data_IF_020349679848
#
_entry.id   IF_020349679848
#
_cell.length_a   1.000
_cell.length_b   1.000
_cell.length_c   1.000
_cell.angle_alpha   90.00
_cell.angle_beta   90.00
_cell.angle_gamma   90.00
#
_symmetry.space_group_name_H-M   'P 1'
#
loop_
_entity.id
_entity.type
_entity.pdbx_description
1 polymer ?
#
# COMPACT_ATOMS: atom_id res chain seq x y z
N UNK A 1 4.23 -16.07 1.86
CA UNK A 1 4.45 -17.29 2.41
C UNK A 1 3.77 -18.66 1.55
N UNK A 2 1.81 -18.11 1.52
CA UNK A 2 1.06 -18.93 0.73
C UNK A 2 1.53 -19.17 -0.58
N UNK A 3 1.98 -18.67 -1.05
CA UNK A 3 2.60 -18.70 -2.89
C UNK A 3 3.59 -19.43 -2.71
N UNK A 4 4.76 -19.43 -2.26
CA UNK A 4 6.08 -20.65 -1.71
C UNK A 4 5.82 -21.37 -1.61
N UNK A 5 4.83 -21.97 -0.95
CA UNK A 5 4.36 -23.11 -0.34
C UNK A 5 3.60 -23.86 -1.80
N UNK A 6 2.54 -23.25 -1.96
CA UNK A 6 1.69 -23.35 -3.04
C UNK A 6 2.24 -23.58 -4.58
N UNK A 7 3.45 -23.40 -5.03
CA UNK A 7 3.99 -22.90 -6.01
C UNK A 7 5.57 -23.05 -6.14
N UNK A 8 6.32 -24.23 -5.49
CA UNK A 8 7.22 -24.25 -5.19
C UNK A 8 8.58 -24.41 -6.67
N UNK A 9 7.91 -24.52 -7.82
CA UNK A 9 8.30 -24.53 -9.03
C UNK A 9 8.56 -23.24 -9.94
N UNK A 10 7.60 -22.30 -9.91
CA UNK A 10 7.14 -21.03 -9.70
C UNK A 10 8.48 -20.12 -9.35
N UNK A 11 9.04 -18.92 -10.01
CA UNK A 11 9.56 -17.57 -9.93
C UNK A 11 8.75 -16.72 -9.17
N UNK A 12 9.13 -16.63 -8.37
CA UNK A 12 7.96 -15.81 -7.31
C UNK A 12 8.86 -14.59 -7.11
N UNK A 13 8.28 -13.70 -7.47
CA UNK A 13 9.07 -12.12 -7.24
C UNK A 13 8.31 -11.25 -6.42
N UNK A 14 9.05 -11.20 -5.21
CA UNK A 14 8.00 -10.42 -3.95
C UNK A 14 7.98 -8.65 -4.20
N UNK A 15 7.50 -7.54 -4.63
CA UNK A 15 7.65 -6.47 -4.76
C UNK A 15 6.73 -5.19 -4.16
N UNK A 16 7.76 -4.48 -3.53
CA UNK A 16 7.07 -3.01 -3.30
C UNK A 16 7.14 -2.01 -3.69
N UNK A 17 6.06 -1.37 -3.78
CA UNK A 17 6.40 0.56 -4.51
C UNK A 17 6.53 0.80 -2.92
N UNK A 18 7.77 1.10 -2.72
CA UNK A 18 8.00 1.82 -1.38
C UNK A 18 7.88 3.66 -1.79
N UNK A 19 6.95 4.60 -0.78
CA UNK A 19 6.88 6.02 -0.58
C UNK A 19 7.63 6.28 0.47
N UNK A 20 8.42 7.40 0.45
CA UNK A 20 9.23 8.04 1.25
C UNK A 20 8.05 8.75 2.55
N UNK A 21 6.82 8.81 2.06
CA UNK A 21 5.70 9.44 2.99
C UNK A 21 5.16 7.85 3.84
N UNK A 22 5.97 6.68 4.08
CA UNK A 22 5.58 5.65 4.61
C UNK A 22 6.81 5.94 6.38
N UNK A 23 5.83 5.43 7.28
CA UNK A 23 6.84 5.01 8.55
C UNK A 23 8.10 4.48 8.24
N UNK A 24 8.92 4.68 8.80
CA UNK A 24 10.82 4.51 8.84
C UNK A 24 10.47 3.17 8.70
N UNK A 25 9.49 3.18 10.17
CA UNK A 25 9.80 1.60 10.96
C UNK A 25 9.83 0.27 9.56
N UNK A 26 8.44 0.74 8.59
CA UNK A 26 8.52 0.14 7.40
C UNK A 26 9.50 -0.93 7.05
N UNK A 27 10.88 -0.47 7.24
CA UNK A 27 12.41 -0.66 6.53
C UNK A 27 12.57 -1.81 7.43
N UNK A 28 11.84 -1.90 8.75
CA UNK A 28 12.31 -2.75 9.71
C UNK A 28 11.15 -4.38 8.91
N UNK A 29 9.84 -3.68 9.29
CA UNK A 29 8.69 -4.87 8.72
C UNK A 29 8.97 -5.62 7.76
N UNK A 30 9.34 -4.89 7.05
CA UNK A 30 9.91 -5.73 4.71
C UNK A 30 11.27 -6.60 5.39
N UNK A 31 12.09 -5.95 6.39
CA UNK A 31 13.65 -6.97 6.37
C UNK A 31 12.91 -8.44 7.09
N UNK A 32 11.90 -8.06 8.29
CA UNK A 32 11.67 -9.07 9.11
C UNK A 32 10.20 -10.15 8.26
N UNK A 33 9.24 -9.65 7.02
CA UNK A 33 9.07 -10.48 6.04
C UNK A 33 10.05 -11.23 5.51
N UNK A 34 10.55 -10.66 4.21
CA UNK A 34 11.71 -11.08 3.90
C UNK A 34 12.60 -12.13 4.54
N UNK A 35 12.77 -12.04 5.36
CA UNK A 35 13.50 -13.23 6.50
C UNK A 35 12.57 -14.35 6.47
N UNK A 36 11.38 -14.27 7.18
CA UNK A 36 10.52 -15.17 7.18
C UNK A 36 9.79 -15.64 6.13
N UNK A 37 9.76 -15.13 4.94
CA UNK A 37 8.97 -15.52 4.03
C UNK A 37 10.76 -16.75 2.83
N UNK A 38 11.70 -16.30 3.62
CA UNK A 38 13.57 -16.68 2.28
C UNK A 38 13.21 -16.01 1.30
N UNK A 39 12.30 -15.10 1.12
CA UNK A 39 12.82 -14.60 0.05
C UNK A 39 13.09 -12.89 -0.29
N UNK A 40 13.46 -11.89 -1.18
CA UNK A 40 13.58 -10.72 -0.78
C UNK A 40 12.48 -9.93 -1.43
N UNK A 41 12.41 -8.78 -0.99
CA UNK A 41 11.42 -7.93 -1.51
C UNK A 41 11.99 -6.75 -2.20
N UNK A 42 11.43 -7.02 -3.60
CA UNK A 42 11.89 -5.77 -4.58
C UNK A 42 11.31 -4.77 -4.23
N UNK A 43 12.41 -3.65 -3.95
CA UNK A 43 11.76 -2.53 -3.69
C UNK A 43 11.63 -1.41 -5.34
N UNK A 44 9.99 -1.02 -5.54
CA UNK A 44 9.96 -0.42 -6.23
C UNK A 44 9.76 1.20 -6.60
N UNK A 45 10.43 2.09 -6.87
CA UNK A 45 9.90 3.34 -6.73
C UNK A 45 9.70 4.31 -8.24
N UNK A 46 9.17 5.52 -8.19
CA UNK A 46 8.76 6.33 -9.03
C UNK A 46 10.65 6.99 -9.13
N UNK A 47 10.48 7.36 -11.02
CA UNK A 47 11.70 8.33 -11.26
C UNK A 47 11.08 9.27 -11.39
N UNK A 48 9.97 9.45 -11.55
CA UNK A 48 9.72 10.58 -11.75
C UNK A 48 8.72 12.15 -10.51
N UNK A 49 8.44 11.24 -9.35
CA UNK A 49 7.67 11.62 -7.95
C UNK A 49 8.78 11.04 -7.18
N UNK A 50 9.29 12.66 -5.83
CA UNK A 50 9.71 11.93 -4.87
C UNK A 50 9.37 11.02 -3.92
N UNK A 51 7.92 11.48 -3.44
CA UNK A 51 6.94 11.12 -2.66
C UNK A 51 5.63 11.53 -2.87
N UNK A 52 4.59 11.84 -1.92
CA UNK A 52 3.58 12.42 -2.32
C UNK A 52 3.02 13.69 -2.45
N UNK A 53 3.76 14.21 -2.06
CA UNK A 53 3.65 15.92 -1.76
C UNK A 53 3.95 16.36 -3.56
N UNK A 54 5.29 15.79 -4.06
CA UNK A 54 5.41 16.16 -5.21
C UNK A 54 4.09 15.72 -6.06
N UNK A 55 3.86 14.78 -6.13
CA UNK A 55 2.55 14.34 -7.18
C UNK A 55 1.74 15.20 -7.18
N UNK A 56 1.52 15.80 -5.64
CA UNK A 56 0.20 16.60 -5.44
C UNK A 56 0.51 18.19 -5.94
N UNK A 57 1.88 18.57 -5.93
CA UNK A 57 2.52 20.04 -6.07
C UNK A 57 2.37 20.04 -7.57
N UNK A 58 2.92 19.12 -8.35
CA UNK A 58 3.10 18.93 -9.72
C UNK A 58 1.86 18.51 -10.54
N UNK A 59 1.06 17.81 -9.90
CA UNK A 59 -0.50 17.43 -10.71
C UNK A 59 -1.40 18.43 -10.58
N UNK A 60 -1.49 19.20 -9.30
CA UNK A 60 -2.56 19.96 -9.28
C UNK A 60 -3.93 18.73 -8.66
N UNK A 61 -3.65 18.20 -7.98
CA UNK A 61 -4.61 16.76 -8.11
C UNK A 61 -4.29 16.44 -6.94
N UNK A 62 -5.10 15.87 -5.15
CA UNK A 62 -5.13 15.59 -4.48
C UNK A 62 -5.73 14.32 -4.55
N UNK A 63 -7.03 14.16 -4.46
CA UNK A 63 -8.32 13.06 -4.20
C UNK A 63 -9.05 13.57 -5.37
N UNK A 64 -10.23 12.62 -5.24
CA UNK A 64 -11.54 12.69 -5.97
C UNK A 64 -12.40 11.54 -6.57
N UNK A 65 -13.35 11.15 -7.04
CA UNK A 65 -13.86 10.25 -7.95
C UNK A 65 -13.12 9.19 -8.73
N UNK A 66 -12.19 9.32 -9.31
CA UNK A 66 -11.02 8.52 -9.85
C UNK A 66 -10.13 7.80 -9.07
N UNK A 67 -10.14 8.40 -7.48
CA UNK A 67 -9.32 7.99 -6.59
C UNK A 67 -8.15 8.68 -6.55
N UNK A 68 -7.09 8.40 -5.53
CA UNK A 68 -5.61 9.68 -5.26
C UNK A 68 -4.64 9.33 -6.41
N UNK A 69 -4.02 10.58 -6.74
CA UNK A 69 -3.43 10.25 -7.99
C UNK A 69 -1.94 9.78 -7.55
N UNK A 70 -1.35 9.92 -6.35
CA UNK A 70 -0.31 9.34 -5.70
C UNK A 70 -0.34 7.81 -6.13
N UNK A 71 -1.74 7.23 -5.89
CA UNK A 71 -2.21 5.65 -5.88
C UNK A 71 -1.17 5.31 -7.48
N UNK A 72 -1.99 6.63 -8.27
CA UNK A 72 -2.02 5.92 -10.00
C UNK A 72 -0.22 5.96 -10.00
N UNK A 73 0.48 7.12 -9.75
CA UNK A 73 1.61 7.78 -9.95
C UNK A 73 2.94 7.07 -9.32
N UNK A 74 2.67 6.22 -7.70
CA UNK A 74 3.61 6.18 -7.39
C UNK A 74 3.29 4.62 -6.84
N UNK A 75 2.33 3.63 -7.47
CA UNK A 75 2.07 2.74 -7.62
C UNK A 75 1.82 1.66 -8.21
N UNK A 76 1.09 2.53 -9.71
CA UNK A 76 0.49 1.67 -10.91
C UNK A 76 1.10 2.08 -11.28
N UNK A 77 1.75 3.25 -11.99
CA UNK A 77 2.29 3.18 -13.00
C UNK A 77 3.86 2.74 -13.02
N UNK A 78 4.38 2.59 -11.87
CA UNK A 78 5.46 2.16 -11.09
C UNK A 78 5.57 0.54 -11.15
N UNK A 79 4.29 -0.31 -10.73
CA UNK A 79 4.45 -1.66 -11.27
C UNK A 79 4.03 -2.20 -12.86
N UNK A 80 3.34 -1.17 -13.32
CA UNK A 80 3.31 -1.43 -14.75
C UNK A 80 4.83 -1.51 -15.38
N UNK A 81 5.41 -0.13 -15.07
CA UNK A 81 7.13 -0.56 -15.52
C UNK A 81 7.47 -1.60 -15.46
N UNK A 82 7.52 -2.27 -14.26
CA UNK A 82 8.20 -3.34 -13.67
C UNK A 82 7.44 -4.42 -14.02
N UNK A 83 6.37 -4.81 -14.07
CA UNK A 83 5.65 -5.99 -15.01
C UNK A 83 5.85 -6.51 -16.24
N UNK A 84 6.02 -7.43 -16.76
CA UNK A 84 6.61 -8.44 -17.93
C UNK A 84 4.79 -9.07 -18.35
N UNK A 85 4.87 -9.19 -20.11
CA UNK A 85 4.15 -9.68 -20.37
C UNK A 85 4.20 -11.32 -19.91
N UNK A 86 2.67 -12.05 -19.71
CA UNK A 86 2.77 -13.25 -18.77
C UNK A 86 2.81 -13.39 -17.89
N UNK A 87 2.97 -12.37 -16.81
CA UNK A 87 3.30 -12.38 -15.39
C UNK A 87 1.90 -12.49 -14.66
N UNK A 88 1.91 -13.17 -13.98
CA UNK A 88 0.90 -13.22 -12.85
C UNK A 88 1.04 -12.78 -11.93
N UNK A 89 -0.09 -11.80 -11.75
CA UNK A 89 -0.15 -10.62 -10.43
C UNK A 89 -1.18 -11.64 -9.47
N UNK A 90 -0.43 -11.27 -8.33
CA UNK A 90 -0.60 -11.76 -7.17
C UNK A 90 -0.96 -10.45 -6.11
N UNK A 91 -2.08 -10.17 -5.56
CA UNK A 91 -2.76 -9.41 -4.73
C UNK A 91 -3.31 -9.74 -3.19
N UNK A 92 -2.65 -9.15 -2.54
CA UNK A 92 -3.01 -9.61 -1.03
C UNK A 92 -4.68 -8.70 -0.47
N UNK A 93 -5.01 -9.01 -1.43
CA UNK A 93 -6.82 -8.39 -0.95
C UNK A 93 -7.28 -9.81 -0.43
N UNK A 94 -8.00 -8.93 0.99
CA UNK A 94 -8.52 -9.89 2.28
C UNK A 94 -9.60 -10.56 1.94
N UNK A 95 -10.40 -11.77 2.53
CA UNK A 95 -11.58 -12.27 2.04
C UNK A 95 -12.95 -11.18 2.98
N UNK A 96 -11.71 -10.19 3.48
CA UNK A 96 -12.89 -8.58 4.31
C UNK A 96 -13.01 -8.21 3.16
N UNK A 97 -12.78 -8.28 1.86
CA UNK A 97 -12.24 -7.06 0.44
C UNK A 97 -13.09 -7.66 -0.54
N UNK A 98 -14.36 -8.22 -0.57
CA UNK A 98 -14.84 -9.31 -1.95
C UNK A 98 -15.14 -8.13 -2.92
N UNK A 99 -15.79 -7.22 -2.61
CA UNK A 99 -16.53 -6.12 -3.94
C UNK A 99 -14.87 -5.34 -4.21
N UNK A 100 -14.08 -5.04 -3.76
CA UNK A 100 -12.90 -4.05 -4.02
C UNK A 100 -11.98 -5.42 -5.02
N UNK A 101 -12.40 -6.77 -5.05
CA UNK A 101 -11.40 -7.54 -5.91
C UNK A 101 -12.48 -7.77 -7.09
N UNK A 102 -14.04 -8.31 -6.97
CA UNK A 102 -14.55 -7.64 -8.42
C UNK A 102 -14.24 -6.26 -9.13
N UNK A 103 -14.07 -5.56 -8.56
CA UNK A 103 -13.87 -3.71 -9.34
C UNK A 103 -12.62 -3.79 -9.81
N UNK A 104 -11.53 -4.47 -9.18
CA UNK A 104 -10.19 -4.54 -9.87
C UNK A 104 -9.84 -5.70 -10.64
N UNK A 105 -10.66 -6.75 -10.89
CA UNK A 105 -10.59 -7.21 -11.90
C UNK A 105 -11.36 -6.74 -13.22
N UNK A 106 -12.62 -5.90 -12.90
CA UNK A 106 -13.00 -5.29 -14.08
C UNK A 106 -12.59 -4.40 -14.75
N UNK A 107 -11.46 -3.38 -13.71
CA UNK A 107 -10.79 -2.43 -13.93
C UNK A 107 -9.29 -3.05 -14.33
N UNK A 108 -9.19 -4.26 -14.49
CA UNK A 108 -7.70 -4.86 -15.03
C UNK A 108 -7.99 -5.87 -16.03
N UNK A 109 -8.72 -5.98 -16.95
CA UNK A 109 -9.14 -7.47 -17.57
C UNK A 109 -8.11 -7.85 -17.96
N UNK A 110 -6.96 -7.24 -18.84
CA UNK A 110 -5.68 -7.92 -19.22
C UNK A 110 -4.68 -8.55 -18.31
N UNK A 111 -4.84 -8.44 -17.12
CA UNK A 111 -4.12 -8.93 -15.95
C UNK A 111 -4.59 -10.54 -16.09
N UNK A 112 -3.91 -11.51 -15.53
CA UNK A 112 -3.78 -12.61 -14.52
C UNK A 112 -3.36 -12.55 -13.64
N UNK A 113 -5.00 -12.60 -12.84
CA UNK A 113 -4.89 -12.79 -11.79
C UNK A 113 -4.74 -13.58 -10.39
N UNK A 114 -4.27 -13.51 -9.53
CA UNK A 114 -4.09 -14.57 -8.40
C UNK A 114 -4.52 -13.74 -6.70
N UNK A 115 -5.63 -14.29 -6.21
CA UNK A 115 -6.16 -13.67 -4.70
C UNK A 115 -6.19 -14.84 -3.60
N UNK A 116 -4.60 -14.91 -3.34
CA UNK A 116 -4.13 -15.84 -2.38
C UNK A 116 -5.25 -16.22 -0.60
N UNK A 117 -4.85 -14.91 0.03
CA UNK A 117 -5.63 -14.86 0.85
C UNK A 117 -7.30 -14.72 0.78
N UNK A 118 -7.46 -14.30 -0.56
CA UNK A 118 -9.09 -14.62 -0.49
C UNK A 118 -9.45 -15.93 -0.96
N UNK A 119 -9.19 -16.10 -1.73
CA UNK A 119 -8.70 -17.78 -2.05
C UNK A 119 -8.87 -19.01 -0.51
N UNK A 120 -8.28 -18.92 0.28
CA UNK A 120 -8.37 -19.45 1.23
C UNK A 120 -8.38 -18.41 2.58
N UNK A 121 -9.82 -18.33 2.61
CA UNK A 121 -11.00 -17.57 3.23
C UNK A 121 -10.38 -16.51 4.53
N UNK A 122 -8.76 -15.88 3.75
CA UNK A 122 -8.15 -15.09 4.75
C UNK A 122 -8.46 -13.68 5.26
N UNK A 123 -8.71 -13.79 6.33
CA UNK A 123 -9.07 -12.13 7.17
C UNK A 123 -7.95 -10.87 7.00
N UNK A 124 -8.12 -9.61 7.12
CA UNK A 124 -7.13 -8.92 7.65
C UNK A 124 -6.72 -9.42 9.09
N UNK A 125 -7.17 -10.04 10.31
CA UNK A 125 -7.63 -10.22 10.85
C UNK A 125 -6.02 -11.17 11.17
N UNK A 126 -6.45 -12.49 10.46
CA UNK A 126 -5.80 -13.69 10.51
C UNK A 126 -4.48 -13.75 9.42
N UNK A 127 -4.02 -12.40 8.72
CA UNK A 127 -2.75 -12.13 8.56
C UNK A 127 -2.01 -11.33 9.50
N UNK A 128 -2.45 -10.49 10.60
CA UNK A 128 -1.93 -10.19 11.44
C UNK A 128 -1.72 -11.40 12.17
N UNK A 129 -2.31 -12.14 12.53
CA UNK A 129 -2.34 -13.19 13.95
C UNK A 129 -1.02 -14.17 13.00
N UNK A 130 -0.33 -14.14 11.68
CA UNK A 130 0.04 -15.54 11.22
C UNK A 130 1.73 -14.55 11.33
N UNK A 131 1.64 -13.16 11.50
CA UNK A 131 2.92 -12.34 11.35
C UNK A 131 2.77 -11.91 12.93
N UNK A 132 2.16 -12.03 13.80
CA UNK A 132 2.76 -12.50 15.87
C UNK A 132 2.91 -14.00 15.79
N UNK A 133 2.48 -14.77 15.56
CA UNK A 133 2.83 -16.22 15.41
C UNK A 133 4.06 -16.84 15.22
N UNK A 134 4.54 -15.87 13.87
CA UNK A 134 5.78 -15.55 13.20
C UNK A 134 7.01 -14.72 14.12
N UNK A 135 6.80 -14.51 15.09
CA UNK A 135 7.35 -13.41 15.96
C UNK A 135 7.36 -12.17 15.42
N UNK A 136 6.97 -11.68 14.35
CA UNK A 136 7.46 -10.80 13.55
C UNK A 136 6.48 -9.19 14.31
N UNK A 137 6.94 -8.36 14.35
CA UNK A 137 6.62 -7.16 15.37
C UNK A 137 5.98 -6.52 14.13
N UNK A 138 4.46 -6.19 14.47
CA UNK A 138 3.51 -5.41 13.28
C UNK A 138 4.37 -4.12 13.21
N UNK A 139 4.14 -3.00 11.98
CA UNK A 139 4.55 -2.24 11.71
C UNK A 139 4.23 -0.91 12.88
N UNK A 140 4.94 -0.35 12.98
CA UNK A 140 4.82 1.18 14.08
C UNK A 140 3.38 2.24 14.28
N UNK A 141 2.52 1.89 12.50
CA UNK A 141 1.13 2.64 12.58
C UNK A 141 0.39 1.73 12.90
N UNK A 142 0.27 0.37 13.11
CA UNK A 142 -0.46 -0.47 14.21
C UNK A 142 -0.30 -0.36 16.19
N UNK A 143 1.47 0.03 16.36
CA UNK A 143 1.54 0.24 17.69
C UNK A 143 0.49 1.71 18.13
N UNK A 144 0.66 2.55 17.15
CA UNK A 144 -0.07 4.01 17.61
C UNK A 144 -1.44 3.74 17.34
N UNK A 145 -1.87 2.80 17.17
CA UNK A 145 -3.27 2.55 17.12
C UNK A 145 -3.69 2.87 15.57
N UNK A 146 -3.37 3.16 14.73
CA UNK A 146 -3.85 3.18 13.27
C UNK A 146 -4.71 2.22 12.68
N UNK A 147 -5.57 2.18 11.95
CA UNK A 147 -6.36 1.13 11.31
C UNK A 147 -5.67 0.15 10.24
N UNK A 148 -4.60 0.92 9.83
CA UNK A 148 -3.77 0.16 8.17
C UNK A 148 -2.35 0.44 8.26
N UNK A 149 -1.89 0.09 8.11
CA UNK A 149 -0.09 0.74 7.82
C UNK A 149 -0.53 1.85 6.27
N UNK A 150 -0.94 2.78 6.36
CA UNK A 150 -0.78 4.13 5.43
C UNK A 150 0.39 4.56 5.42
N UNK A 151 0.59 5.48 4.29
CA UNK A 151 0.85 6.66 4.80
C UNK A 151 1.24 7.62 5.67
N UNK A 152 1.79 8.14 6.23
CA UNK A 152 1.65 9.20 6.47
C UNK A 152 1.33 10.58 5.79
N UNK A 153 0.04 11.15 6.44
CA UNK A 153 -0.76 12.04 5.54
C UNK A 153 -1.31 11.52 4.23
N UNK A 154 -2.03 10.15 4.10
CA UNK A 154 -2.92 9.49 3.08
C UNK A 154 -3.71 10.42 2.62
N UNK A 155 -4.36 11.07 1.98
CA UNK A 155 -5.69 11.47 1.44
C UNK A 155 -6.61 10.85 1.67
N UNK A 156 -6.46 9.74 1.19
CA UNK A 156 -7.88 8.40 1.66
C UNK A 156 -8.15 8.10 2.94
N UNK A 157 -7.56 9.08 3.53
CA UNK A 157 -7.81 8.82 5.08
C UNK A 157 -9.33 9.76 5.74
N UNK A 158 -10.07 9.19 6.17
CA UNK A 158 -11.24 9.68 6.67
C UNK A 158 -10.79 10.44 7.94
N UNK A 159 -12.11 11.27 8.06
CA UNK A 159 -12.00 12.45 9.48
C UNK A 159 -11.21 11.78 10.44
N UNK A 160 -11.53 10.48 11.43
CA UNK A 160 -10.74 10.32 12.45
C UNK A 160 -9.70 9.96 12.41
N UNK A 161 -8.85 9.52 11.19
CA UNK A 161 -7.07 9.08 10.71
C UNK A 161 -6.40 10.74 10.79
N UNK A 162 -6.99 11.60 10.06
CA UNK A 162 -6.77 12.83 10.29
C UNK A 162 -6.51 13.85 11.55
N UNK A 163 -7.98 13.60 12.02
CA UNK A 163 -7.48 13.93 13.40
C UNK A 163 -6.58 13.37 14.56
N UNK A 164 -6.03 11.96 14.11
CA UNK A 164 -5.18 11.14 14.89
C UNK A 164 -4.13 11.80 14.67
N UNK A 165 -3.49 12.17 12.99
CA UNK A 165 -2.21 12.70 12.36
C UNK A 165 -2.08 14.37 12.37
N UNK A 166 -3.17 14.81 13.28
CA UNK A 166 -2.81 16.17 13.81
C UNK A 166 -2.15 16.28 15.07
N UNK A 167 -2.21 15.14 15.74
CA UNK A 167 -2.05 15.15 16.90
C UNK A 167 -0.28 14.26 17.01
N UNK A 168 -0.33 13.19 16.05
CA UNK A 168 0.81 12.38 16.14
C UNK A 168 1.90 12.66 14.99
N UNK A 169 1.35 13.74 14.29
CA UNK A 169 2.70 14.17 13.09
C UNK A 169 1.90 15.43 12.47
N UNK A 170 1.55 16.48 13.84
CA UNK A 170 1.84 18.00 13.33
C UNK A 170 1.84 19.03 12.20
N UNK A 171 3.24 18.45 11.72
CA UNK A 171 4.00 18.95 10.81
C UNK A 171 2.95 18.40 9.61
N UNK A 172 2.99 17.41 9.22
CA UNK A 172 2.54 16.41 8.21
C UNK A 172 0.61 17.38 8.27
N UNK A 173 -0.11 17.22 9.37
CA UNK A 173 -1.21 17.87 9.06
C UNK A 173 -1.43 19.07 8.53
N UNK A 174 -0.34 20.19 9.26
CA UNK A 174 -0.58 21.21 8.60
C UNK A 174 0.20 21.66 7.08
N UNK A 175 1.83 21.02 6.41
CA UNK A 175 1.98 20.81 5.21
C UNK A 175 0.84 20.27 4.79
N UNK A 176 -0.04 19.80 4.72
CA UNK A 176 -1.74 18.91 3.53
C UNK A 176 -2.27 20.12 4.14
N UNK A 177 -2.78 20.79 5.04
CA UNK A 177 -3.43 22.27 4.92
C UNK A 177 -2.95 23.18 4.13
N UNK A 178 -2.12 23.26 3.89
CA UNK A 178 -1.25 24.28 3.31
C UNK A 178 -1.18 24.33 1.71
N UNK A 179 -1.64 22.93 1.41
CA UNK A 179 -1.83 22.12 0.23
C UNK A 179 -3.15 22.23 -0.15
N UNK A 180 -3.99 21.82 0.41
CA UNK A 180 -5.46 22.32 0.06
C UNK A 180 -5.84 23.53 -0.05
N UNK A 181 -5.78 24.60 0.86
CA UNK A 181 -5.60 25.98 0.71
C UNK A 181 -5.16 26.47 -0.76
N UNK A 182 -3.75 25.77 -1.22
CA UNK A 182 -3.43 26.08 -2.53
C UNK A 182 -4.28 25.71 -3.83
N UNK A 183 -4.57 24.42 -3.56
CA UNK A 183 -5.55 23.93 -4.65
C UNK A 183 -7.02 24.34 -4.80
N UNK A 184 -7.34 25.07 -3.68
CA UNK A 184 -8.96 24.83 -3.56
C UNK A 184 -9.75 23.66 -3.36
N UNK A 185 -8.75 22.78 -2.94
CA UNK A 185 -9.65 21.16 -2.37
C UNK A 185 -9.62 21.28 -0.88
N UNK A 186 -10.48 20.54 -0.84
CA UNK A 186 -10.81 19.76 0.64
C UNK A 186 -10.82 17.82 0.73
N UNK A 187 -9.80 17.63 1.58
CA UNK A 187 -9.58 15.86 1.47
C UNK A 187 -10.73 15.23 2.13
N UNK A 188 -11.38 16.26 3.45
CA UNK A 188 -12.83 16.19 4.27
C UNK A 188 -13.77 16.81 4.09
#
# INVERSE_FOLDING_TARGET
>A
KLLVTQYPDCEIVNCSSTMANEHPDNARFMADVSRWIGKDIVQLYSEKYKDIYDVFDKTGWLVGVGGARCTQELKRDVREKYQQVGDIHCFGFTADEPERVERFKRDNPELYLLFPLLDNNLSKQDCLNMLMQAGIKLPAMYELGYKNNNCIGCVKGGKGYWNKIRVDFPEVFLAMVQREKKMGAQIF
#
